data_IF_820534142499
#
_entry.id   IF_820534142499
#
_cell.length_a   1.000
_cell.length_b   1.000
_cell.length_c   1.000
_cell.angle_alpha   90.00
_cell.angle_beta   90.00
_cell.angle_gamma   90.00
#
_symmetry.space_group_name_H-M   'P 1'
#
loop_
_entity.id
_entity.type
_entity.pdbx_description
1 polymer ?
#
# COMPACT_ATOMS: atom_id res chain seq x y z
N UNK A 1 16.34 2.84 22.28
CA UNK A 1 15.60 2.12 21.40
C UNK A 1 15.08 3.09 20.35
N UNK A 2 15.77 4.08 20.04
CA UNK A 2 14.96 5.27 18.93
C UNK A 2 14.18 4.57 18.56
N UNK A 3 12.68 5.58 18.42
CA UNK A 3 11.45 5.69 17.46
C UNK A 3 11.72 5.79 16.50
N UNK A 4 11.66 4.99 15.14
CA UNK A 4 11.85 5.12 13.65
C UNK A 4 10.58 5.89 13.12
N UNK A 5 11.15 7.31 12.95
CA UNK A 5 9.74 8.24 12.21
C UNK A 5 9.25 7.73 11.31
N UNK A 6 7.89 7.70 11.39
CA UNK A 6 6.97 7.50 10.34
C UNK A 6 7.59 8.08 9.40
N UNK A 7 7.63 7.57 8.29
CA UNK A 7 7.85 8.25 7.34
C UNK A 7 7.73 7.66 5.67
N UNK A 8 6.45 8.25 4.82
CA UNK A 8 6.65 9.00 3.22
C UNK A 8 5.32 8.68 2.98
N UNK A 9 4.75 9.75 2.25
CA UNK A 9 3.80 10.57 1.75
C UNK A 9 2.96 9.77 0.41
N UNK A 10 1.48 9.24 1.52
CA UNK A 10 1.06 9.08 0.33
C UNK A 10 -0.23 10.26 0.18
N UNK A 11 -0.36 11.02 -0.42
CA UNK A 11 -0.99 12.02 -1.48
C UNK A 11 -2.28 11.56 -1.06
N UNK A 12 -2.73 10.60 -0.41
CA UNK A 12 -4.20 9.57 -0.36
C UNK A 12 -4.42 9.83 1.25
N UNK A 13 -4.83 11.01 1.51
CA UNK A 13 -4.93 11.75 3.10
C UNK A 13 -6.44 10.49 3.82
N UNK A 14 -7.18 10.22 2.67
CA UNK A 14 -7.99 8.87 3.82
C UNK A 14 -6.72 7.62 3.96
N UNK A 15 -6.04 7.25 3.36
CA UNK A 15 -5.26 6.07 3.67
C UNK A 15 -4.74 6.53 4.94
N UNK A 16 -4.00 7.69 5.33
CA UNK A 16 -3.04 7.91 6.06
C UNK A 16 -4.00 8.22 7.36
N UNK A 17 -5.26 8.86 7.28
CA UNK A 17 -6.17 8.52 8.32
C UNK A 17 -6.58 7.47 9.14
N UNK A 18 -7.10 6.52 8.09
CA UNK A 18 -7.79 5.02 8.01
C UNK A 18 -6.48 4.21 8.59
N UNK A 19 -4.98 4.39 8.37
CA UNK A 19 -3.83 3.86 8.68
C UNK A 19 -3.76 4.41 10.49
N UNK A 20 -3.69 5.88 10.91
CA UNK A 20 -3.37 5.95 11.77
C UNK A 20 -4.91 5.75 13.16
N UNK A 21 -6.51 6.37 12.60
CA UNK A 21 -6.83 6.95 13.34
C UNK A 21 -8.09 5.37 13.44
N UNK A 22 -8.06 4.53 11.86
CA UNK A 22 -9.14 3.77 11.74
C UNK A 22 -10.04 4.45 11.16
N UNK A 23 -10.06 5.60 11.14
CA UNK A 23 -11.17 6.30 10.24
C UNK A 23 -11.14 5.93 9.03
N UNK A 24 -12.28 5.57 8.51
CA UNK A 24 -12.66 4.84 6.75
C UNK A 24 -13.10 6.07 6.51
N UNK A 25 -13.06 7.23 6.58
CA UNK A 25 -13.55 8.54 5.46
C UNK A 25 -12.26 8.50 4.95
N UNK A 26 -12.82 8.36 3.32
CA UNK A 26 -12.11 8.45 2.57
C UNK A 26 -11.00 7.24 1.63
N UNK A 27 -11.47 5.97 2.55
CA UNK A 27 -11.64 4.22 1.86
C UNK A 27 -12.77 3.85 1.07
N UNK A 28 -12.92 3.16 0.69
CA UNK A 28 -14.06 1.89 0.71
C UNK A 28 -14.11 1.25 2.10
N UNK A 29 -15.18 0.98 3.14
CA UNK A 29 -15.16 0.79 4.22
C UNK A 29 -15.13 -0.91 4.00
N UNK A 30 -15.93 -1.34 3.12
CA UNK A 30 -15.89 -3.23 3.01
C UNK A 30 -14.30 -3.56 2.78
N UNK A 31 -13.21 -2.50 2.33
CA UNK A 31 -12.32 -2.79 2.29
C UNK A 31 -10.70 -2.62 3.38
N UNK A 32 -11.37 -2.16 4.06
CA UNK A 32 -10.93 -1.96 5.52
C UNK A 32 -10.09 -2.96 6.07
N UNK A 33 -10.51 -4.12 6.34
CA UNK A 33 -9.47 -5.39 7.01
C UNK A 33 -8.55 -5.63 6.04
N UNK A 34 -8.87 -5.75 4.96
CA UNK A 34 -7.62 -6.29 3.76
C UNK A 34 -6.33 -5.14 4.07
N UNK A 35 -7.05 -3.78 3.53
CA UNK A 35 -6.25 -2.75 3.84
C UNK A 35 -5.67 -2.25 4.85
N UNK A 36 -5.98 -2.71 5.93
CA UNK A 36 -5.54 -3.22 7.54
C UNK A 36 -3.98 -3.78 7.42
N UNK A 37 -4.18 -4.80 6.89
CA UNK A 37 -3.46 -5.81 6.74
C UNK A 37 -2.42 -5.67 5.72
N UNK A 38 -2.82 -5.13 4.63
CA UNK A 38 -1.35 -4.22 3.08
C UNK A 38 -0.69 -3.46 3.81
N UNK A 39 -1.47 -2.36 4.41
CA UNK A 39 -1.03 -1.07 5.17
C UNK A 39 -0.33 -1.66 6.34
N UNK A 40 0.13 -2.64 7.34
CA UNK A 40 0.54 -3.18 8.45
C UNK A 40 2.40 -3.62 7.81
N UNK A 41 1.50 -4.77 7.04
CA UNK A 41 3.08 -5.20 6.03
C UNK A 41 3.82 -4.41 5.40
N UNK A 42 2.94 -3.08 4.14
CA UNK A 42 3.87 -1.90 3.64
C UNK A 42 5.08 -1.76 4.67
N UNK A 43 4.27 -1.34 5.58
CA UNK A 43 4.72 -0.30 7.38
C UNK A 43 6.44 -1.47 7.39
N UNK A 44 6.04 -2.59 7.29
CA UNK A 44 7.20 -3.30 7.72
C UNK A 44 8.73 -3.96 6.86
N UNK A 45 7.77 -3.80 5.71
CA UNK A 45 8.01 -4.74 4.26
C UNK A 45 9.88 -3.37 3.72
N UNK A 46 10.60 -4.61 3.06
CA UNK A 46 11.90 -3.91 2.99
C UNK A 46 12.20 -4.06 1.39
N UNK A 47 11.17 -5.73 0.91
CA UNK A 47 10.99 -5.49 -0.20
C UNK A 47 10.15 -5.45 -0.80
N UNK A 48 9.30 -5.46 -2.32
CA UNK A 48 8.41 -5.90 -2.90
C UNK A 48 7.66 -7.47 -3.00
N UNK A 49 8.76 -8.35 -2.66
CA UNK A 49 8.58 -9.76 -2.08
C UNK A 49 7.74 -9.80 -0.95
N UNK A 50 8.06 -8.85 0.05
CA UNK A 50 7.25 -9.01 1.05
C UNK A 50 5.68 -8.78 1.47
N UNK A 51 5.51 -8.25 -0.35
CA UNK A 51 4.05 -7.91 -0.30
C UNK A 51 3.43 -9.27 -1.25
N UNK A 52 3.99 -10.43 -1.52
CA UNK A 52 3.78 -11.01 -2.08
C UNK A 52 3.01 -12.25 -1.77
N UNK A 53 1.85 -12.02 -0.80
CA UNK A 53 0.95 -12.68 0.09
C UNK A 53 0.06 -13.59 -1.41
N UNK A 54 -0.45 -14.33 -0.58
CA UNK A 54 -1.37 -15.44 -1.38
C UNK A 54 -2.84 -14.73 -1.68
N UNK A 55 -3.19 -14.42 -2.65
CA UNK A 55 -4.29 -13.69 -3.18
C UNK A 55 -3.96 -12.46 -3.26
N UNK A 56 -3.24 -11.64 -3.29
CA UNK A 56 -2.68 -10.47 -3.23
C UNK A 56 -2.25 -10.04 -4.59
N UNK A 57 -1.92 -11.09 -5.46
CA UNK A 57 -1.60 -11.03 -6.87
C UNK A 57 -0.63 -9.98 -6.90
N UNK A 58 1.18 -9.84 -6.23
CA UNK A 58 1.54 -9.21 -6.40
C UNK A 58 2.03 -8.89 -7.87
N UNK A 59 2.79 -7.85 -8.71
CA UNK A 59 3.44 -8.03 -10.12
C UNK A 59 3.82 -6.29 -10.18
N UNK A 60 4.78 -6.65 -10.85
CA UNK A 60 5.40 -5.08 -11.10
C UNK A 60 4.76 -4.16 -12.63
N UNK A 61 4.51 -3.13 -11.74
CA UNK A 61 4.49 -2.27 -13.06
C UNK A 61 5.12 -2.05 -14.44
N UNK A 62 4.86 -1.44 -15.86
CA UNK A 62 5.65 -1.27 -17.01
C UNK A 62 5.65 0.12 -17.46
N UNK A 63 6.25 0.23 -18.35
CA UNK A 63 6.42 1.91 -18.88
C UNK A 63 6.74 2.46 -18.04
N UNK A 64 6.02 3.47 -18.52
CA UNK A 64 5.94 5.07 -17.13
C UNK A 64 5.95 4.69 -15.67
N UNK A 65 6.02 3.34 -15.11
CA UNK A 65 5.61 3.19 -13.82
C UNK A 65 6.60 2.02 -13.34
N UNK A 66 7.75 1.91 -14.27
CA UNK A 66 9.10 1.29 -13.85
C UNK A 66 9.58 1.25 -12.76
N UNK A 67 9.56 -0.35 -11.93
CA UNK A 67 9.98 0.33 -10.35
C UNK A 67 8.83 0.44 -9.49
N UNK A 68 7.76 0.33 -10.32
CA UNK A 68 6.26 0.23 -9.86
C UNK A 68 6.18 -0.72 -9.15
N UNK A 69 5.11 -1.44 -8.17
CA UNK A 69 4.84 -2.68 -8.31
C UNK A 69 3.19 -2.59 -7.47
N UNK A 70 2.28 -3.32 -7.83
CA UNK A 70 0.84 -3.74 -7.31
C UNK A 70 0.50 -4.86 -7.09
N UNK A 71 -0.65 -4.35 -5.88
CA UNK A 71 -1.40 -5.62 -4.89
C UNK A 71 -2.78 -5.63 -5.52
N UNK A 72 -3.69 -6.77 -5.45
CA UNK A 72 -5.02 -6.14 -5.53
C UNK A 72 -5.59 -6.48 -4.38
N UNK A 73 -6.23 -5.69 -3.91
CA UNK A 73 -7.01 -5.11 -2.85
C UNK A 73 -8.29 -5.82 -3.08
N UNK A 74 -9.64 -5.47 -3.40
CA UNK A 74 -10.72 -6.09 -4.27
C UNK A 74 -11.00 -5.79 -5.05
N UNK A 75 -11.50 -7.33 -6.35
CA UNK A 75 -12.09 -6.62 -7.69
C UNK A 75 -11.06 -5.58 -8.40
N UNK A 76 -11.22 -4.33 -9.10
CA UNK A 76 -10.52 -4.12 -9.63
C UNK A 76 -9.33 -3.24 -9.13
N UNK A 77 -9.91 -2.67 -7.63
CA UNK A 77 -8.96 -1.92 -7.03
C UNK A 77 -7.31 -2.78 -6.60
N UNK A 78 -6.54 -1.58 -6.72
CA UNK A 78 -5.43 -1.90 -6.33
C UNK A 78 -4.70 -1.06 -5.56
N UNK A 79 -3.70 -1.39 -4.34
CA UNK A 79 -2.65 -0.84 -4.08
C UNK A 79 -1.27 -0.81 -4.88
N UNK A 80 -0.89 0.20 -5.31
CA UNK A 80 0.50 0.35 -5.73
C UNK A 80 1.39 0.81 -4.85
N UNK A 81 2.47 0.65 -5.03
CA UNK A 81 3.87 1.01 -4.09
C UNK A 81 5.26 0.75 -4.96
N UNK A 82 6.09 1.50 -4.43
CA UNK A 82 7.70 1.28 -4.96
C UNK A 82 8.49 1.47 -4.04
N UNK A 83 9.56 0.47 -4.16
CA UNK A 83 10.85 0.40 -3.39
C UNK A 83 12.02 1.08 -3.63
N UNK A 84 12.17 2.12 -2.28
CA UNK A 84 13.26 2.86 -2.26
C UNK A 84 14.25 3.07 -1.29
N UNK A 85 15.50 2.49 -1.62
CA UNK A 85 16.22 2.56 -0.55
C UNK A 85 16.28 1.23 0.71
N UNK A 86 15.64 0.44 -0.29
CA UNK A 86 15.34 -0.74 1.03
C UNK A 86 13.83 -0.72 2.04
N UNK A 87 13.14 0.31 1.48
CA UNK A 87 11.85 0.39 2.12
C UNK A 87 10.43 0.57 0.85
N UNK A 88 9.68 -0.05 1.23
CA UNK A 88 8.57 0.21 0.65
C UNK A 88 7.63 1.26 0.49
N UNK A 89 7.56 1.90 -0.17
CA UNK A 89 6.81 3.10 -0.08
C UNK A 89 5.70 3.36 -0.94
N UNK A 90 4.30 3.16 -0.48
CA UNK A 90 2.93 2.94 -0.95
C UNK A 90 2.94 4.27 -1.92
N UNK A 91 2.40 4.47 -3.05
CA UNK A 91 2.09 5.70 -3.91
C UNK A 91 0.78 5.98 -4.06
N UNK A 92 -0.11 4.67 -4.25
CA UNK A 92 -1.53 4.84 -4.52
C UNK A 92 -2.33 3.55 -3.84
N UNK A 93 -3.84 4.43 -4.14
CA UNK A 93 -5.31 3.15 -4.01
C UNK A 93 -6.30 3.88 -4.90
N UNK A 94 -6.06 2.91 -5.85
CA UNK A 94 -7.32 3.19 -6.63
C UNK A 94 -8.08 2.08 -7.29
N UNK A 95 -8.99 2.75 -7.95
CA UNK A 95 -9.66 1.44 -9.02
C UNK A 95 -9.27 1.67 -10.38
N UNK A 96 -8.75 0.43 -10.27
CA UNK A 96 -8.46 0.36 -12.20
C UNK A 96 -9.72 0.34 -13.40
N UNK A 97 -10.50 1.52 -12.93
CA UNK A 97 -11.41 1.44 -14.15
C UNK A 97 -12.49 2.68 -14.35
#
# INVERSE_FOLDING_TARGET
MESKPSRRPCDHKGLEAFFRTGGKAGIQPHHADKLRVQLTTLDVARSPDDMNASGWRLHSLSHDLAGHWSVSVRGSFRLTFTCQDGDVVLVDYQDYH
#
